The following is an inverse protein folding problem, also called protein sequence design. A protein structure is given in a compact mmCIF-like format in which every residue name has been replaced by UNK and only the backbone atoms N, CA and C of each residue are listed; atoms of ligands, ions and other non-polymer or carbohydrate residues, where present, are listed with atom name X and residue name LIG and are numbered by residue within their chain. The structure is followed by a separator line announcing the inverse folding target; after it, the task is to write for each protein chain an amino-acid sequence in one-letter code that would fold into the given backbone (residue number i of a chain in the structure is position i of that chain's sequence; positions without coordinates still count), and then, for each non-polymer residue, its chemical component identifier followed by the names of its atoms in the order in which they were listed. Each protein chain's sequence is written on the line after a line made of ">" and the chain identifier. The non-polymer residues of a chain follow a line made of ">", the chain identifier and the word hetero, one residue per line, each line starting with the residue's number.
data_IF_867710537488
#
_entry.id   IF_867710537488
#
_cell.length_a   1.000
_cell.length_b   1.000
_cell.length_c   1.000
_cell.angle_alpha   90.00
_cell.angle_beta   90.00
_cell.angle_gamma   90.00
#
_symmetry.space_group_name_H-M   'P 1'
#
loop_
_entity.id
_entity.type
_entity.pdbx_description
1 polymer ?
#
# COMPACT_ATOMS: atom_id res chain seq x y z
N UNK A 1 3.24 33.78 20.24
CA UNK A 1 2.76 33.05 18.75
C UNK A 1 3.89 31.91 19.12
N UNK A 2 2.82 30.37 20.08
CA UNK A 2 3.16 29.18 19.94
C UNK A 2 3.59 28.36 18.90
N UNK A 3 4.67 28.82 18.14
CA UNK A 3 4.69 27.96 16.98
C UNK A 3 4.55 26.32 17.45
N UNK A 4 3.66 25.34 17.55
CA UNK A 4 3.24 24.10 17.58
C UNK A 4 3.96 23.17 16.84
N UNK A 5 5.20 22.94 17.27
CA UNK A 5 5.91 21.89 16.56
C UNK A 5 5.00 21.00 16.54
N UNK A 6 3.89 20.19 15.52
CA UNK A 6 3.36 18.87 15.35
C UNK A 6 4.63 18.07 15.00
N UNK A 7 4.76 17.71 16.04
CA UNK A 7 6.24 16.51 15.94
C UNK A 7 4.54 15.02 15.43
N UNK A 8 4.96 14.74 14.29
CA UNK A 8 4.56 14.22 13.36
C UNK A 8 4.66 12.67 13.82
N UNK A 9 3.41 12.84 14.60
CA UNK A 9 3.31 11.11 15.44
C UNK A 9 3.34 10.07 14.01
N UNK A 10 3.40 10.04 13.03
CA UNK A 10 3.46 9.03 12.16
C UNK A 10 4.16 8.10 11.85
N UNK A 11 3.82 6.79 12.09
CA UNK A 11 4.64 6.05 12.45
C UNK A 11 4.99 5.62 10.61
N UNK A 12 6.61 5.20 10.88
CA UNK A 12 7.22 5.33 9.43
C UNK A 12 6.80 3.73 8.65
N UNK A 13 6.02 2.73 8.80
CA UNK A 13 5.44 1.92 8.22
C UNK A 13 4.27 2.44 7.69
N UNK A 14 3.59 3.47 8.04
CA UNK A 14 2.06 3.58 7.61
C UNK A 14 2.50 4.86 6.48
N UNK A 15 3.55 5.45 6.80
CA UNK A 15 4.20 6.97 5.73
C UNK A 15 4.68 5.80 4.41
N UNK A 16 5.45 4.56 4.73
CA UNK A 16 5.69 3.65 3.49
C UNK A 16 4.37 3.21 2.63
N UNK A 17 3.52 2.68 3.62
CA UNK A 17 2.70 2.28 2.77
C UNK A 17 1.50 3.23 2.31
N UNK A 18 1.37 4.04 2.33
CA UNK A 18 0.64 5.30 1.79
C UNK A 18 1.41 5.61 0.07
N UNK A 19 2.66 5.77 0.77
CA UNK A 19 4.05 5.87 -0.24
C UNK A 19 3.67 4.73 -1.43
N UNK A 20 3.85 3.54 -1.57
CA UNK A 20 3.18 2.61 -2.23
C UNK A 20 2.39 2.13 -2.70
N UNK A 21 1.04 2.80 -1.66
CA UNK A 21 -0.49 2.43 -2.27
C UNK A 21 -0.24 3.59 -3.59
N UNK A 22 -0.09 5.16 -3.40
CA UNK A 22 -0.16 5.87 -3.69
C UNK A 22 0.42 5.37 -5.27
N UNK A 23 1.75 5.38 -5.47
CA UNK A 23 2.69 5.05 -6.38
C UNK A 23 2.17 3.72 -7.55
N UNK A 24 1.57 2.27 -6.62
CA UNK A 24 0.74 1.18 -7.32
C UNK A 24 -0.26 2.24 -8.12
N UNK A 25 -1.19 2.73 -7.34
CA UNK A 25 -1.94 3.60 -8.05
C UNK A 25 -1.95 4.52 -9.27
N UNK A 26 -0.33 4.76 -9.51
CA UNK A 26 0.15 5.67 -10.90
C UNK A 26 0.11 6.76 -9.83
N UNK A 27 0.75 6.88 -8.72
CA UNK A 27 1.01 8.83 -8.56
C UNK A 27 2.30 8.18 -8.65
N UNK A 28 3.17 9.66 -9.52
CA UNK A 28 4.08 9.85 -10.00
C UNK A 28 5.34 10.99 -9.50
N UNK A 29 4.78 11.94 -8.53
CA UNK A 29 5.18 12.54 -8.12
C UNK A 29 4.78 12.92 -6.42
N UNK A 30 5.52 13.63 -5.24
CA UNK A 30 5.04 13.90 -4.19
C UNK A 30 3.60 14.92 -4.03
N UNK A 31 3.00 15.60 -4.52
CA UNK A 31 2.15 15.88 -4.51
C UNK A 31 0.56 15.21 -4.65
N UNK A 32 1.14 14.40 -5.81
CA UNK A 32 0.10 13.15 -6.19
C UNK A 32 0.21 12.06 -4.86
N UNK A 33 1.11 12.12 -4.20
CA UNK A 33 1.12 10.77 -3.37
C UNK A 33 0.45 11.61 -1.96
N UNK A 34 0.85 12.75 -1.28
CA UNK A 34 -0.18 13.62 -0.48
C UNK A 34 -1.57 13.67 -0.97
N UNK A 35 -2.32 14.10 -1.93
CA UNK A 35 -3.37 13.63 -2.39
C UNK A 35 -4.02 12.63 -2.43
N UNK A 36 -3.63 11.16 -2.46
CA UNK A 36 -3.94 10.28 -2.48
C UNK A 36 -4.17 9.99 -1.12
N UNK A 37 -2.99 10.01 -0.32
CA UNK A 37 -3.43 9.79 0.76
C UNK A 37 -4.46 10.49 1.60
N UNK A 38 -4.73 11.76 0.96
CA UNK A 38 -5.81 12.51 2.04
C UNK A 38 -7.26 12.11 1.44
N UNK A 39 -7.65 11.67 -0.24
CA UNK A 39 -8.57 10.74 -0.61
C UNK A 39 -8.69 9.71 0.27
N UNK A 40 -7.64 8.80 0.44
CA UNK A 40 -7.76 7.78 1.58
C UNK A 40 -7.98 7.72 2.76
N UNK A 41 -7.40 8.65 3.24
CA UNK A 41 -7.17 8.91 4.78
C UNK A 41 -8.29 8.04 5.70
N UNK A 42 -9.57 8.31 5.24
CA UNK A 42 -10.48 7.03 6.13
C UNK A 42 -10.34 5.51 6.12
N UNK A 43 -9.88 5.32 4.63
CA UNK A 43 -9.62 3.32 4.42
C UNK A 43 -7.85 3.57 5.13
N UNK A 44 -6.77 4.17 5.01
CA UNK A 44 -6.04 4.25 5.98
C UNK A 44 -6.09 3.91 7.26
N UNK A 45 -7.16 4.34 7.74
CA UNK A 45 -7.47 4.76 9.15
C UNK A 45 -7.96 3.46 9.82
N UNK A 46 -8.33 1.95 9.14
CA UNK A 46 -8.93 0.91 8.83
C UNK A 46 -8.17 0.09 9.52
N UNK A 47 -6.91 0.36 8.80
CA UNK A 47 -5.77 -0.98 9.33
C UNK A 47 -4.60 -0.07 10.11
N UNK A 48 -4.69 1.30 10.37
CA UNK A 48 -3.69 1.63 10.95
C UNK A 48 -4.19 2.89 12.33
N UNK A 49 -3.42 3.04 12.80
CA UNK A 49 -3.62 4.29 13.95
C UNK A 49 -3.23 5.56 13.27
N UNK A 50 -4.03 6.14 11.89
CA UNK A 50 -2.85 7.17 11.24
C UNK A 50 -3.57 8.31 11.92
N UNK A 51 -2.81 9.08 12.22
CA UNK A 51 -3.28 10.95 12.94
C UNK A 51 -3.81 11.46 11.66
N UNK A 52 -5.06 12.15 12.22
CA UNK A 52 -5.69 12.36 11.40
C UNK A 52 -5.30 13.77 10.10
N UNK A 53 -4.16 13.65 9.66
CA UNK A 53 -3.31 14.64 8.97
C UNK A 53 -2.25 13.84 8.58
N UNK A 54 -2.25 13.53 7.05
CA UNK A 54 -1.49 13.30 5.91
C UNK A 54 -0.19 13.94 5.97
N UNK A 55 0.89 13.36 5.84
CA UNK A 55 2.12 13.94 5.86
C UNK A 55 2.33 15.68 4.29
N UNK A 56 2.46 16.41 4.38
CA UNK A 56 2.58 17.13 2.85
C UNK A 56 3.74 16.54 2.34
N UNK A 57 3.96 16.55 0.93
CA UNK A 57 4.58 16.54 0.22
C UNK A 57 6.01 16.71 0.19
N UNK A 58 6.29 18.13 0.48
CA UNK A 58 8.05 18.53 1.20
C UNK A 58 8.22 17.68 2.49
N UNK A 59 7.41 17.22 3.17
CA UNK A 59 7.68 16.28 4.44
C UNK A 59 7.81 14.96 3.86
N UNK A 60 7.19 14.28 2.65
CA UNK A 60 7.09 13.01 2.23
C UNK A 60 8.66 13.28 1.60
N UNK A 61 9.09 14.12 0.79
CA UNK A 61 10.28 14.61 0.12
C UNK A 61 11.37 14.32 1.20
N UNK A 62 11.53 15.20 1.83
CA UNK A 62 12.66 14.99 2.73
C UNK A 62 13.41 13.96 3.95
N UNK A 63 11.56 12.93 4.35
CA UNK A 63 11.98 11.67 4.76
C UNK A 63 12.42 10.78 3.67
N UNK A 64 12.20 10.95 2.49
CA UNK A 64 12.53 9.81 1.46
C UNK A 64 14.20 10.51 0.94
N UNK A 65 14.39 11.72 1.11
CA UNK A 65 16.10 11.86 1.16
C UNK A 65 16.86 11.41 1.74
N UNK A 66 16.77 11.66 3.34
CA UNK A 66 17.15 11.36 4.40
C UNK A 66 17.20 10.00 4.45
N UNK A 67 16.65 8.90 3.96
CA UNK A 67 16.35 7.25 4.11
C UNK A 67 17.56 6.86 3.25
N UNK A 68 17.85 5.76 4.03
CA UNK A 68 19.13 5.48 3.05
C UNK A 68 18.45 4.21 2.04
N UNK A 69 18.59 3.95 0.82
CA UNK A 69 18.12 3.40 0.25
C UNK A 69 18.28 1.59 0.59
N UNK A 70 19.38 1.28 1.25
CA UNK A 70 19.11 0.17 1.89
C UNK A 70 18.28 -0.27 2.83
N UNK A 71 18.02 0.65 4.19
CA UNK A 71 17.04 0.68 5.05
C UNK A 71 16.31 0.75 4.39
N UNK A 72 15.77 1.35 3.63
CA UNK A 72 14.22 0.86 2.72
C UNK A 72 13.73 -0.03 2.45
N UNK A 73 15.04 -0.68 1.49
CA UNK A 73 14.85 -2.26 1.09
C UNK A 73 14.53 -3.07 1.98
N UNK A 74 15.54 -3.07 2.90
CA UNK A 74 15.21 -3.97 4.14
C UNK A 74 13.55 -4.00 4.87
N UNK A 75 13.09 -2.63 4.78
CA UNK A 75 11.91 -2.82 5.77
C UNK A 75 10.85 -2.85 4.89
N UNK A 76 11.09 -2.91 3.62
CA UNK A 76 9.71 -3.20 2.07
C UNK A 76 10.11 -5.16 2.10
N UNK A 77 11.12 -5.55 2.31
CA UNK A 77 11.24 -6.92 1.72
C UNK A 77 10.53 -7.74 2.93
N UNK A 78 11.03 -7.01 4.78
CA UNK A 78 10.17 -7.46 5.59
C UNK A 78 8.65 -7.50 5.95
N UNK A 79 7.97 -6.18 5.30
CA UNK A 79 6.64 -5.84 5.17
C UNK A 79 6.33 -6.28 3.91
N UNK A 80 6.71 -6.48 2.98
CA UNK A 80 5.79 -7.38 2.00
C UNK A 80 5.86 -8.96 2.10
N UNK A 81 6.44 -9.69 2.79
CA UNK A 81 6.66 -10.94 3.08
C UNK A 81 5.45 -10.82 4.18
N UNK A 82 5.46 -9.80 5.01
CA UNK A 82 4.34 -10.48 6.55
C UNK A 82 3.22 -9.83 5.91
N UNK A 83 2.69 -9.21 4.78
CA UNK A 83 1.17 -9.13 4.15
C UNK A 83 1.11 -10.32 3.65
N UNK A 84 -0.16 -11.28 4.05
CA UNK A 84 -0.40 -12.38 3.99
C UNK A 84 -1.31 -12.67 2.50
N UNK A 85 -0.55 -13.77 1.68
CA UNK A 85 -1.19 -13.71 0.09
C UNK A 85 -2.54 -14.52 -0.14
N UNK A 86 -3.26 -14.39 1.44
CA UNK A 86 -4.87 -14.86 1.38
C UNK A 86 -5.13 -13.01 0.53
N UNK A 87 -5.20 -13.18 -0.58
CA UNK A 87 -6.53 -12.70 -1.83
C UNK A 87 -7.53 -13.41 -1.15
N UNK A 88 -8.19 -12.86 -0.16
CA UNK A 88 -9.69 -13.01 0.35
C UNK A 88 -10.70 -13.10 -1.08
N UNK A 89 -10.01 -13.81 -1.98
CA UNK A 89 -10.98 -14.11 -3.49
C UNK A 89 -12.76 -13.36 -2.92
N UNK A 90 -12.67 -12.06 -3.76
CA UNK A 90 -13.87 -11.37 -3.49
C UNK A 90 -14.90 -12.73 -4.66
N UNK A 91 -15.71 -13.60 -3.70
CA UNK A 91 -16.36 -14.87 -4.19
C UNK A 91 -17.75 -14.23 -4.83
N UNK A 92 -16.71 -14.05 -6.58
CA UNK A 92 -17.81 -13.57 -7.31
C UNK A 92 -17.29 -14.81 -8.67
N UNK A 93 -16.70 -15.79 -8.71
CA UNK A 93 -16.64 -16.76 -9.68
C UNK A 93 -18.33 -17.45 -9.78
N UNK A 94 -18.82 -17.25 -10.75
CA UNK A 94 -19.86 -17.89 -10.85
C UNK A 94 -19.55 -19.44 -11.58
N UNK A 95 -20.46 -20.34 -10.87
CA UNK A 95 -20.23 -22.01 -10.61
C UNK A 95 -19.93 -22.25 -12.18
N UNK A 96 -20.30 -21.65 -13.62
CA UNK A 96 -19.79 -21.38 -14.72
C UNK A 96 -18.61 -22.29 -15.10
N UNK A 97 -17.57 -20.68 -14.82
CA UNK A 97 -16.51 -20.69 -14.74
C UNK A 97 -15.46 -22.03 -13.67
N UNK A 98 -15.77 -22.67 -12.96
CA UNK A 98 -15.58 -23.76 -12.72
C UNK A 98 -15.92 -25.05 -13.23
N UNK A 99 -16.31 -25.12 -14.57
CA UNK A 99 -16.25 -26.26 -15.53
C UNK A 99 -15.27 -26.18 -16.32
N UNK A 100 -14.60 -24.84 -16.82
CA UNK A 100 -13.67 -25.29 -17.79
C UNK A 100 -12.43 -24.88 -16.68
N UNK A 101 -11.91 -24.55 -15.56
CA UNK A 101 -11.05 -24.90 -14.89
C UNK A 101 -10.31 -26.38 -14.53
N UNK A 102 -11.65 -27.14 -14.64
CA UNK A 102 -11.35 -28.54 -14.24
C UNK A 102 -10.91 -29.27 -15.57
N UNK A 103 -11.47 -28.55 -17.03
CA UNK A 103 -10.98 -28.98 -17.92
C UNK A 103 -9.53 -28.75 -18.40
N UNK A 104 -8.64 -27.98 -18.06
CA UNK A 104 -7.86 -27.23 -18.55
C UNK A 104 -6.80 -28.46 -17.26
N UNK A 105 -7.08 -28.62 -15.71
CA UNK A 105 -6.40 -29.84 -14.85
C UNK A 105 -6.31 -31.05 -15.30
N UNK A 106 -7.42 -31.38 -16.40
CA UNK A 106 -7.31 -32.77 -16.50
C UNK A 106 -6.53 -33.44 -17.73
N UNK A 107 -5.87 -32.80 -18.38
CA UNK A 107 -4.86 -33.10 -19.00
C UNK A 107 -5.20 -34.51 -19.65
N UNK A 108 -6.26 -34.68 -20.36
CA UNK A 108 -6.47 -35.33 -21.47
C UNK A 108 -6.30 -35.26 -22.69
N UNK A 109 -5.25 -35.13 -23.21
CA UNK A 109 -4.92 -34.87 -24.73
C UNK A 109 -5.85 -35.61 -25.28
N UNK A 110 -6.47 -35.54 -26.36
CA UNK A 110 -7.25 -35.89 -27.77
C UNK A 110 -5.32 -36.84 -28.38
N UNK A 111 -6.07 -37.71 -28.52
CA UNK A 111 -5.08 -38.42 -29.68
C UNK A 111 -4.07 -39.27 -29.61
#
# INVERSE_FOLDING_TARGET
>A
MTHAEKKCAHKLEDVIAITICAVICGADDWTAIESFGKAKSDWFSTFSDLPNEILSHDTLWRLFCIMSPAVFQAFFTVWVNAVPLTTRRHAGLDPASRKSLKALDSGSSPE
#
